data_IF_432094273799
#
_entry.id   IF_432094273799
#
_cell.length_a   1.000
_cell.length_b   1.000
_cell.length_c   1.000
_cell.angle_alpha   90.00
_cell.angle_beta   90.00
_cell.angle_gamma   90.00
#
_symmetry.space_group_name_H-M   'P 1'
#
loop_
_entity.id
_entity.type
_entity.pdbx_description
1 polymer ?
#
# COMPACT_ATOMS: atom_id res chain seq x y z
N UNK A 1 -10.30 11.39 24.77
CA UNK A 1 -10.92 10.27 25.41
C UNK A 1 -8.87 9.89 25.55
N UNK A 2 -9.15 10.18 27.06
CA UNK A 2 -7.75 9.73 27.22
C UNK A 2 -7.12 8.01 26.94
N UNK A 3 -5.97 8.38 26.49
CA UNK A 3 -5.56 6.67 26.05
C UNK A 3 -5.43 5.60 27.23
N UNK A 4 -5.22 6.42 28.25
CA UNK A 4 -4.59 5.49 30.00
C UNK A 4 -6.50 5.05 29.60
N UNK A 5 -7.53 5.71 29.96
CA UNK A 5 -8.76 5.60 30.42
C UNK A 5 -9.30 4.05 29.08
N UNK A 6 -9.26 4.34 27.88
CA UNK A 6 -9.64 3.58 27.23
C UNK A 6 -8.71 1.96 27.02
N UNK A 7 -7.70 1.47 27.44
CA UNK A 7 -6.81 0.45 28.10
C UNK A 7 -7.16 0.04 29.21
N UNK A 8 -7.35 0.53 30.14
CA UNK A 8 -8.55 0.17 31.45
C UNK A 8 -9.62 -0.82 30.60
N UNK A 9 -10.46 0.06 30.13
CA UNK A 9 -11.62 -0.26 29.69
C UNK A 9 -11.74 -1.65 28.78
N UNK A 10 -10.55 -1.15 28.16
CA UNK A 10 -10.60 -2.52 27.33
C UNK A 10 -9.49 -4.24 28.04
N UNK A 11 -8.88 -3.79 29.15
CA UNK A 11 -8.92 -4.88 30.09
C UNK A 11 -9.89 -5.15 30.94
N UNK A 12 -10.79 -4.68 31.40
CA UNK A 12 -12.23 -4.75 32.02
C UNK A 12 -12.81 -5.74 31.11
N UNK A 13 -13.42 -4.93 29.83
CA UNK A 13 -14.06 -5.96 29.47
C UNK A 13 -13.41 -7.52 28.95
N UNK A 14 -12.56 -7.78 28.76
CA UNK A 14 -11.33 -8.81 28.40
C UNK A 14 -11.81 -9.71 29.88
N UNK A 15 -11.88 -9.24 30.68
CA UNK A 15 -11.56 -10.23 31.91
C UNK A 15 -12.64 -10.58 32.11
N UNK A 16 -13.49 -9.44 32.18
CA UNK A 16 -15.51 -10.18 32.02
C UNK A 16 -15.53 -11.33 31.09
N UNK A 17 -15.58 -11.25 29.45
CA UNK A 17 -15.28 -12.49 28.80
C UNK A 17 -14.44 -13.67 28.88
N UNK A 18 -13.61 -13.53 29.66
CA UNK A 18 -12.33 -14.41 30.01
C UNK A 18 -13.17 -15.16 31.04
N UNK A 19 -13.88 -14.70 31.91
CA UNK A 19 -14.72 -15.39 32.88
C UNK A 19 -15.84 -15.95 32.68
N UNK A 20 -16.54 -15.33 32.08
CA UNK A 20 -17.45 -16.23 31.61
C UNK A 20 -17.53 -16.76 30.61
N UNK A 21 -16.71 -17.23 29.44
CA UNK A 21 -16.31 -18.18 28.46
C UNK A 21 -15.31 -18.87 29.13
N UNK A 22 -14.93 -19.19 29.79
CA UNK A 22 -13.84 -19.69 30.43
C UNK A 22 -12.65 -19.63 29.44
N UNK A 23 -11.69 -18.64 28.98
CA UNK A 23 -10.73 -18.28 28.27
C UNK A 23 -9.45 -18.59 29.11
N UNK A 24 -8.73 -19.59 28.62
CA UNK A 24 -7.37 -19.81 29.74
C UNK A 24 -6.30 -18.41 28.90
N UNK A 25 -4.95 -18.36 30.08
CA UNK A 25 -4.19 -17.50 30.08
C UNK A 25 -3.66 -16.93 28.48
N UNK A 26 -3.44 -18.20 27.96
CA UNK A 26 -3.31 -17.40 26.24
C UNK A 26 -4.13 -16.98 25.43
N UNK A 27 -5.60 -17.31 25.64
CA UNK A 27 -6.90 -17.09 25.19
C UNK A 27 -6.75 -15.79 25.34
N UNK A 28 -6.79 -15.54 26.49
CA UNK A 28 -7.13 -14.41 27.21
C UNK A 28 -6.13 -12.53 26.03
N UNK A 29 -5.20 -13.29 26.72
CA UNK A 29 -4.06 -12.37 25.86
C UNK A 29 -4.35 -12.24 23.95
N UNK A 30 -4.38 -13.35 23.68
CA UNK A 30 -4.59 -13.04 22.06
C UNK A 30 -6.17 -12.32 21.99
N UNK A 31 -6.92 -12.76 22.92
CA UNK A 31 -8.46 -12.03 22.94
C UNK A 31 -7.91 -10.10 22.99
N UNK A 32 -7.37 -9.48 23.98
CA UNK A 32 -7.04 -8.36 24.01
C UNK A 32 -5.96 -7.58 22.94
N UNK A 33 -5.01 -8.72 22.54
CA UNK A 33 -4.86 -8.32 21.98
C UNK A 33 -5.28 -7.76 20.22
N UNK A 34 -6.09 -8.24 19.92
CA UNK A 34 -7.36 -8.43 18.77
C UNK A 34 -7.95 -7.36 19.61
N UNK A 35 -8.59 -7.20 20.50
CA UNK A 35 -9.40 -6.23 21.12
C UNK A 35 -8.74 -4.84 20.81
N UNK A 36 -7.48 -4.73 21.04
CA UNK A 36 -7.04 -3.65 20.91
C UNK A 36 -7.22 -2.57 19.90
N UNK A 37 -7.59 -3.32 18.48
CA UNK A 37 -8.22 -2.90 17.18
C UNK A 37 -9.52 -2.64 16.80
N UNK A 38 -10.07 -2.91 18.28
CA UNK A 38 -11.57 -3.10 17.92
C UNK A 38 -11.95 -1.87 17.32
N UNK A 39 -12.97 -1.44 16.32
CA UNK A 39 -14.03 -0.45 16.06
C UNK A 39 -15.27 -0.82 17.06
N UNK A 40 -15.41 -0.08 17.82
CA UNK A 40 -16.22 0.30 19.00
C UNK A 40 -17.80 0.52 17.88
N UNK A 41 -17.86 0.90 17.00
CA UNK A 41 -19.47 0.82 15.72
C UNK A 41 -19.75 -0.54 15.22
N UNK A 42 -18.77 -1.53 14.92
CA UNK A 42 -19.16 -2.45 14.22
C UNK A 42 -18.84 -3.90 14.84
N UNK A 43 -18.06 -3.60 16.35
CA UNK A 43 -17.51 -4.85 17.21
C UNK A 43 -16.74 -5.35 15.97
N UNK A 44 -16.17 -5.32 15.09
CA UNK A 44 -14.63 -5.60 14.62
C UNK A 44 -13.43 -5.53 14.64
N UNK A 45 -12.42 -6.30 14.24
CA UNK A 45 -11.35 -6.16 13.86
C UNK A 45 -10.32 -6.75 12.67
N UNK A 46 -9.63 -5.61 12.32
CA UNK A 46 -8.28 -6.21 11.00
C UNK A 46 -7.38 -6.27 11.20
N UNK A 47 -6.53 -6.80 12.99
CA UNK A 47 -5.15 -6.50 12.82
C UNK A 47 -4.68 -7.78 11.89
N UNK A 48 -3.96 -7.68 10.95
CA UNK A 48 -2.97 -8.66 10.80
C UNK A 48 -2.45 -10.25 11.87
N UNK A 49 -2.07 -11.11 11.44
CA UNK A 49 -1.98 -11.96 12.62
C UNK A 49 -0.14 -12.13 12.99
N UNK A 50 0.37 -11.57 11.99
CA UNK A 50 1.66 -10.83 12.51
C UNK A 50 1.38 -9.69 13.45
N UNK A 51 0.78 -8.72 13.24
CA UNK A 51 0.28 -7.85 14.32
C UNK A 51 -0.09 -8.12 15.61
N UNK A 52 -1.15 -9.39 15.46
CA UNK A 52 -1.13 -9.76 17.00
C UNK A 52 -0.13 -10.56 17.47
N UNK A 53 0.71 -11.34 16.78
CA UNK A 53 2.03 -11.82 17.40
C UNK A 53 2.97 -11.06 17.78
N UNK A 54 3.02 -9.33 17.05
CA UNK A 54 3.90 -8.85 17.93
C UNK A 54 3.28 -7.90 19.57
N UNK A 55 1.94 -7.82 19.11
CA UNK A 55 1.85 -7.60 20.79
C UNK A 55 1.29 -7.98 21.32
N UNK A 56 1.07 -9.72 21.08
CA UNK A 56 0.81 -10.87 22.06
C UNK A 56 2.34 -11.58 22.82
N UNK A 57 3.59 -11.06 21.80
CA UNK A 57 4.39 -11.74 21.94
C UNK A 57 4.80 -13.12 22.00
N UNK A 58 3.83 -13.39 21.04
CA UNK A 58 3.72 -14.93 20.66
C UNK A 58 4.31 -15.43 19.21
N UNK A 59 4.71 -16.70 18.72
CA UNK A 59 5.07 -16.78 17.52
C UNK A 59 3.51 -16.61 16.13
N UNK A 60 3.86 -16.37 15.48
CA UNK A 60 2.52 -16.98 14.79
C UNK A 60 1.41 -17.44 14.66
N UNK A 61 2.35 -19.18 14.30
CA UNK A 61 1.64 -20.48 14.96
C UNK A 61 0.65 -20.65 16.07
N UNK A 62 1.16 -20.18 17.32
CA UNK A 62 0.70 -20.21 18.41
C UNK A 62 -0.57 -19.28 18.50
N UNK A 63 -0.65 -18.10 17.51
CA UNK A 63 -1.26 -16.88 17.72
C UNK A 63 -2.56 -17.55 16.92
N UNK A 64 -2.47 -18.31 15.49
CA UNK A 64 -3.10 -18.93 15.17
C UNK A 64 -3.90 -19.84 15.45
N UNK A 65 -2.94 -21.20 16.12
CA UNK A 65 -3.75 -22.00 17.43
C UNK A 65 -4.75 -21.63 18.14
N UNK A 66 -4.61 -20.46 18.90
CA UNK A 66 -5.14 -19.82 19.90
C UNK A 66 -6.61 -18.86 19.52
N UNK A 67 -6.08 -18.38 18.16
CA UNK A 67 -7.26 -18.13 17.62
C UNK A 67 -8.54 -18.71 17.14
N UNK A 68 -8.03 -19.63 16.35
CA UNK A 68 -9.29 -21.12 16.58
C UNK A 68 -9.69 -21.67 17.60
N UNK A 69 -8.89 -21.68 18.93
CA UNK A 69 -9.60 -21.84 20.12
C UNK A 69 -10.97 -20.84 20.81
N UNK A 70 -10.92 -19.69 20.23
CA UNK A 70 -11.17 -18.11 20.55
C UNK A 70 -12.54 -18.44 19.86
N UNK A 71 -12.47 -18.95 18.37
CA UNK A 71 -13.58 -19.47 17.23
C UNK A 71 -14.51 -20.44 17.54
N UNK A 72 -13.35 -21.73 18.18
CA UNK A 72 -14.39 -23.10 18.42
C UNK A 72 -15.15 -22.56 19.99
N UNK A 73 -14.78 -21.01 20.29
CA UNK A 73 -15.44 -21.20 21.64
C UNK A 73 -16.53 -20.45 21.30
N UNK A 74 -16.95 -19.74 20.06
CA UNK A 74 -17.99 -19.14 19.79
C UNK A 74 -17.67 -17.51 20.49
N UNK A 75 -16.53 -17.04 21.08
CA UNK A 75 -16.95 -15.39 21.28
C UNK A 75 -16.11 -14.97 20.14
N UNK A 76 -15.71 -15.18 19.04
CA UNK A 76 -14.88 -14.67 18.19
C UNK A 76 -15.39 -15.20 16.91
N UNK A 77 -15.77 -14.34 15.92
CA UNK A 77 -15.74 -14.88 14.49
C UNK A 77 -14.51 -14.49 13.78
N UNK A 78 -13.90 -15.51 12.47
CA UNK A 78 -13.01 -15.43 12.32
C UNK A 78 -13.22 -15.28 10.61
N UNK A 79 -13.56 -14.10 9.67
CA UNK A 79 -13.77 -14.03 8.41
C UNK A 79 -12.47 -13.92 8.00
N UNK A 80 -12.39 -14.54 6.88
CA UNK A 80 -11.52 -14.61 5.84
C UNK A 80 -11.92 -13.01 4.44
N UNK A 81 -11.36 -11.91 4.83
CA UNK A 81 -11.31 -11.15 3.99
C UNK A 81 -10.41 -11.62 2.67
N UNK A 82 -11.16 -12.05 1.53
CA UNK A 82 -10.56 -12.09 0.08
C UNK A 82 -10.46 -10.41 -0.70
N UNK A 83 -9.53 -10.07 0.15
CA UNK A 83 -8.74 -8.50 -0.57
C UNK A 83 -8.07 -9.38 -1.61
N UNK A 84 -8.18 -9.43 -2.86
CA UNK A 84 -8.13 -9.68 -4.05
C UNK A 84 -7.10 -7.63 -4.24
N UNK A 85 -5.59 -7.79 -3.83
CA UNK A 85 -4.81 -6.56 -4.28
C UNK A 85 -5.34 -6.33 -6.12
N UNK A 86 -5.02 -5.07 -6.59
CA UNK A 86 -5.56 -4.74 -7.92
C UNK A 86 -4.68 -5.81 -8.65
N UNK A 87 -3.70 -6.18 -8.35
CA UNK A 87 -2.98 -7.30 -9.43
C UNK A 87 -3.28 -8.81 -9.32
N UNK A 88 -4.55 -9.19 -8.63
CA UNK A 88 -5.47 -10.31 -8.59
C UNK A 88 -4.54 -11.65 -7.46
N UNK A 89 -3.68 -10.59 -6.50
CA UNK A 89 -2.80 -12.07 -5.70
C UNK A 89 -4.05 -11.76 -4.42
N UNK A 90 -4.42 -12.47 -3.56
CA UNK A 90 -4.68 -12.42 -2.59
C UNK A 90 -4.23 -12.04 -1.15
N UNK A 91 -4.69 -10.82 -0.69
CA UNK A 91 -4.07 -10.56 0.49
C UNK A 91 -4.43 -11.36 1.76
N UNK A 92 -3.32 -12.65 2.25
CA UNK A 92 -3.04 -13.82 2.39
C UNK A 92 -2.90 -13.12 3.95
N UNK A 93 -3.39 -12.07 4.16
CA UNK A 93 -3.34 -11.62 5.62
C UNK A 93 -4.06 -10.65 6.58
N UNK A 94 -4.83 -10.42 6.07
CA UNK A 94 -6.44 -9.35 6.49
C UNK A 94 -7.88 -10.19 6.77
N UNK A 95 -7.73 -11.25 8.14
CA UNK A 95 -8.70 -11.30 8.83
C UNK A 95 -10.03 -10.84 9.16
N UNK A 96 -11.06 -10.64 8.82
CA UNK A 96 -11.84 -9.60 9.76
C UNK A 96 -12.58 -10.62 11.15
N UNK A 97 -12.33 -10.29 12.10
CA UNK A 97 -12.46 -10.73 13.63
C UNK A 97 -13.52 -9.60 13.86
N UNK A 98 -14.35 -11.14 14.44
CA UNK A 98 -15.49 -9.99 14.87
C UNK A 98 -15.84 -10.74 15.93
N UNK A 99 -15.82 -9.47 17.26
CA UNK A 99 -16.21 -9.93 18.54
C UNK A 99 -17.83 -10.12 18.85
N UNK A 100 -17.81 -11.33 18.79
CA UNK A 100 -19.17 -12.05 18.80
C UNK A 100 -20.08 -11.93 19.97
N UNK A 101 -19.21 -11.89 21.06
CA UNK A 101 -19.89 -12.11 22.78
C UNK A 101 -20.25 -10.52 23.05
N UNK A 102 -19.49 -9.37 22.43
CA UNK A 102 -19.74 -8.29 22.98
C UNK A 102 -20.72 -7.64 21.39
N UNK A 103 -20.97 -8.20 20.60
CA UNK A 103 -21.88 -7.64 19.49
C UNK A 103 -23.23 -8.10 19.81
N UNK A 104 -23.60 -9.48 20.01
CA UNK A 104 -24.80 -10.03 20.24
C UNK A 104 -25.13 -10.37 21.80
N UNK A 105 -24.14 -9.92 22.94
CA UNK A 105 -24.62 -10.28 23.94
C UNK A 105 -24.40 -11.79 24.59
N UNK A 106 -23.73 -12.76 23.29
CA UNK A 106 -23.61 -14.30 23.78
C UNK A 106 -22.64 -14.79 22.53
N UNK A 107 -21.76 -15.39 23.37
CA UNK A 107 -21.31 -16.62 22.34
C UNK A 107 -21.96 -17.48 21.31
N UNK A 108 -21.40 -17.05 19.99
CA UNK A 108 -22.20 -17.54 18.77
C UNK A 108 -21.47 -18.50 17.95
N UNK A 109 -21.73 -20.25 17.78
CA UNK A 109 -20.67 -20.59 17.28
C UNK A 109 -20.62 -19.87 15.48
N UNK A 110 -19.55 -20.03 14.95
CA UNK A 110 -19.70 -19.60 13.64
C UNK A 110 -20.52 -20.59 12.83
N UNK A 111 -21.47 -20.38 12.05
CA UNK A 111 -22.09 -21.31 10.97
C UNK A 111 -20.89 -21.32 9.57
N UNK A 112 -20.42 -22.51 9.44
CA UNK A 112 -19.78 -22.84 8.38
C UNK A 112 -20.28 -22.02 7.14
N UNK A 113 -20.40 -21.29 7.05
CA UNK A 113 -20.39 -20.16 5.29
C UNK A 113 -19.47 -20.81 5.04
N UNK A 114 -19.69 -21.37 3.34
CA UNK A 114 -18.92 -21.27 2.36
C UNK A 114 -18.64 -19.33 2.21
N UNK A 115 -17.62 -19.19 2.58
CA UNK A 115 -17.55 -17.64 2.20
C UNK A 115 -16.82 -17.58 0.82
N UNK A 116 -18.10 -17.04 -0.16
CA UNK A 116 -18.24 -16.94 -1.67
C UNK A 116 -16.54 -15.79 -1.77
N UNK A 117 -15.71 -16.65 -1.85
CA UNK A 117 -15.03 -16.08 -2.67
C UNK A 117 -15.09 -14.83 -3.58
N UNK A 118 -14.70 -13.59 -3.50
CA UNK A 118 -15.08 -12.88 -4.66
C UNK A 118 -13.60 -14.05 -6.14
N UNK A 119 -14.41 -14.17 -6.87
CA UNK A 119 -13.64 -15.06 -7.63
C UNK A 119 -12.79 -13.98 -8.88
N UNK A 120 -13.01 -13.14 -8.69
CA UNK A 120 -12.39 -12.01 -9.33
C UNK A 120 -12.45 -10.35 -9.03
N UNK A 121 -11.05 -9.78 -9.25
CA UNK A 121 -10.88 -9.03 -8.34
C UNK A 121 -11.40 -7.82 -9.56
N UNK A 122 -12.03 -6.68 -8.97
CA UNK A 122 -12.54 -5.47 -9.43
C UNK A 122 -11.43 -5.08 -10.73
N UNK A 123 -10.34 -5.34 -10.17
CA UNK A 123 -9.17 -5.29 -11.19
C UNK A 123 -8.93 -6.03 -12.11
N UNK A 124 -9.22 -7.64 -12.24
CA UNK A 124 -8.88 -8.58 -12.88
C UNK A 124 -10.41 -8.31 -14.02
N UNK A 125 -11.35 -8.03 -13.52
CA UNK A 125 -12.85 -7.97 -14.11
C UNK A 125 -12.55 -6.25 -15.13
N UNK A 126 -11.89 -5.71 -14.64
CA UNK A 126 -11.39 -3.91 -15.48
C UNK A 126 -10.64 -4.76 -16.36
N UNK A 127 -9.31 -5.25 -16.15
CA UNK A 127 -8.27 -5.57 -16.75
C UNK A 127 -9.02 -6.49 -18.32
N UNK A 128 -9.88 -7.29 -18.14
CA UNK A 128 -10.72 -7.93 -18.96
C UNK A 128 -11.27 -7.25 -20.16
N UNK A 129 -12.11 -6.44 -19.71
CA UNK A 129 -12.72 -5.21 -19.98
C UNK A 129 -11.65 -4.42 -21.07
N UNK A 130 -11.12 -3.91 -20.75
CA UNK A 130 -9.59 -3.13 -21.29
C UNK A 130 -8.75 -4.30 -22.07
N UNK A 131 -8.94 -5.59 -22.34
CA UNK A 131 -8.26 -6.87 -22.96
C UNK A 131 -9.05 -7.13 -24.19
N UNK A 132 -10.51 -6.80 -24.36
CA UNK A 132 -11.12 -6.94 -25.18
C UNK A 132 -11.40 -5.53 -26.13
N UNK A 133 -11.65 -4.33 -25.36
CA UNK A 133 -11.22 -3.35 -26.12
C UNK A 133 -10.10 -2.97 -26.74
N UNK A 134 -8.62 -3.78 -26.43
CA UNK A 134 -8.07 -3.66 -26.84
C UNK A 134 -7.58 -4.11 -28.84
N UNK A 135 -8.85 -5.47 -28.55
CA UNK A 135 -8.93 -6.22 -29.65
C UNK A 135 -9.30 -5.62 -30.43
N UNK A 136 -10.73 -4.92 -29.80
CA UNK A 136 -11.39 -3.99 -30.97
C UNK A 136 -10.78 -3.11 -31.83
N UNK A 137 -9.94 -2.10 -30.93
CA UNK A 137 -8.87 -1.26 -31.66
C UNK A 137 -8.14 -1.34 -32.47
N UNK A 138 -7.67 -2.71 -32.00
CA UNK A 138 -6.63 -3.48 -33.15
C UNK A 138 -6.75 -3.32 -34.75
N UNK A 139 -8.06 -3.60 -34.99
CA UNK A 139 -8.91 -3.53 -36.04
C UNK A 139 -8.45 -2.25 -37.04
N UNK A 140 -8.48 -0.96 -36.22
CA UNK A 140 -8.56 0.12 -36.50
C UNK A 140 -7.03 1.25 -36.36
N UNK A 141 -6.38 0.43 -35.63
CA UNK A 141 -5.48 1.31 -35.00
C UNK A 141 -4.15 0.40 -35.04
N UNK A 142 -2.72 0.88 -35.18
CA UNK A 142 -1.71 -0.05 -35.06
C UNK A 142 -1.37 -0.88 -34.28
N UNK A 143 -0.88 -2.01 -33.66
CA UNK A 143 -1.08 -3.01 -33.11
C UNK A 143 0.07 -1.78 -31.49
N UNK A 144 1.30 -1.45 -32.24
CA UNK A 144 2.33 -1.03 -31.15
C UNK A 144 1.35 0.44 -29.97
N UNK A 145 0.66 1.26 -31.19
CA UNK A 145 -0.51 2.71 -30.05
C UNK A 145 -0.98 1.67 -29.87
N UNK A 146 -1.90 0.70 -30.12
CA UNK A 146 -3.09 0.06 -29.14
C UNK A 146 -2.48 -0.63 -27.91
N UNK A 147 -1.05 -1.28 -27.84
CA UNK A 147 -0.44 -1.63 -26.60
C UNK A 147 0.19 -0.66 -25.89
N UNK A 148 0.86 0.42 -26.57
CA UNK A 148 1.32 1.49 -25.48
C UNK A 148 -0.13 2.37 -24.86
N UNK A 149 -1.36 2.01 -25.18
CA UNK A 149 -2.44 2.85 -24.42
C UNK A 149 -2.98 2.11 -23.27
N UNK A 150 -3.16 0.35 -23.92
CA UNK A 150 -3.22 -0.62 -23.10
C UNK A 150 -2.35 -0.21 -21.71
N UNK A 151 -1.36 -0.44 -21.72
CA UNK A 151 -0.10 -0.01 -20.64
C UNK A 151 -0.60 0.89 -19.74
N UNK A 152 -1.22 2.08 -20.33
CA UNK A 152 -1.25 3.30 -19.67
C UNK A 152 -2.49 3.43 -18.60
N UNK A 153 -3.65 2.62 -19.37
CA UNK A 153 -4.53 2.02 -19.00
C UNK A 153 -4.60 1.00 -17.74
N UNK A 154 -3.82 0.31 -17.81
CA UNK A 154 -3.32 -0.76 -17.03
C UNK A 154 -2.76 0.14 -15.80
N UNK A 155 -1.48 0.52 -16.17
CA UNK A 155 -1.16 1.44 -14.91
C UNK A 155 -2.14 2.70 -14.06
N UNK A 156 -2.82 3.27 -14.73
CA UNK A 156 -3.72 4.55 -14.26
C UNK A 156 -4.58 3.20 -13.21
N UNK A 157 -5.25 2.26 -13.27
CA UNK A 157 -6.01 1.32 -12.94
C UNK A 157 -5.43 0.85 -11.25
N UNK A 158 -4.16 0.62 -11.50
CA UNK A 158 -3.24 0.54 -10.10
C UNK A 158 -3.19 1.32 -9.38
N UNK A 159 -3.15 2.59 -9.92
CA UNK A 159 -2.94 4.20 -9.29
C UNK A 159 -4.30 4.17 -8.63
N UNK A 160 -5.59 4.17 -9.04
CA UNK A 160 -6.81 3.92 -8.59
C UNK A 160 -7.64 4.79 -9.08
N UNK A 161 -7.59 5.36 -10.29
CA UNK A 161 -8.24 6.38 -11.06
C UNK A 161 -9.24 5.59 -11.32
N UNK A 162 -9.81 4.52 -10.74
CA UNK A 162 -11.03 4.01 -11.77
C UNK A 162 -12.78 4.35 -11.83
N UNK A 163 -12.76 5.42 -10.52
CA UNK A 163 -13.73 6.10 -10.19
C UNK A 163 -14.44 6.39 -11.54
N UNK A 164 -13.76 7.16 -12.18
CA UNK A 164 -13.61 8.11 -13.76
C UNK A 164 -14.26 6.81 -15.00
N UNK A 165 -13.50 6.34 -15.23
CA UNK A 165 -13.35 5.19 -16.38
C UNK A 165 -15.05 4.17 -15.90
N UNK A 166 -15.79 5.20 -16.87
CA UNK A 166 -17.17 4.40 -17.12
C UNK A 166 -17.46 3.68 -18.46
N UNK A 167 -16.60 4.01 -19.29
CA UNK A 167 -16.66 3.40 -20.71
C UNK A 167 -14.76 2.90 -21.25
N UNK A 168 -14.30 1.88 -20.90
CA UNK A 168 -13.10 1.52 -21.46
C UNK A 168 -12.44 1.68 -22.94
N UNK A 169 -13.76 1.43 -23.45
CA UNK A 169 -13.16 1.47 -25.05
C UNK A 169 -13.19 3.03 -25.59
N UNK A 170 -14.19 3.83 -25.02
CA UNK A 170 -13.86 5.26 -25.25
C UNK A 170 -12.73 6.14 -24.46
N UNK A 171 -12.17 5.53 -23.50
CA UNK A 171 -11.20 5.96 -22.83
C UNK A 171 -10.10 5.64 -23.34
N UNK A 172 -9.87 4.08 -23.63
CA UNK A 172 -8.82 4.16 -24.28
C UNK A 172 -8.23 4.15 -25.67
N UNK A 173 -9.86 5.20 -26.33
CA UNK A 173 -9.93 5.83 -27.88
C UNK A 173 -9.07 7.37 -27.43
N UNK A 174 -9.49 7.67 -26.40
CA UNK A 174 -9.27 8.85 -25.81
C UNK A 174 -7.40 9.10 -25.68
N UNK A 175 -6.99 8.18 -24.92
CA UNK A 175 -5.23 7.69 -24.68
C UNK A 175 -4.55 7.67 -26.13
N UNK A 176 -5.68 7.01 -27.21
CA UNK A 176 -4.30 7.00 -28.51
C UNK A 176 -4.43 8.39 -29.14
N UNK A 177 -5.43 9.11 -28.82
CA UNK A 177 -5.65 10.43 -29.66
C UNK A 177 -4.89 11.01 -28.90
N UNK A 178 -4.48 10.84 -27.56
CA UNK A 178 -3.55 11.86 -27.04
C UNK A 178 -1.84 11.74 -27.57
N UNK A 179 -1.63 10.13 -27.52
CA UNK A 179 -0.33 9.52 -27.77
C UNK A 179 -0.30 10.18 -29.26
N UNK A 180 -0.90 9.79 -30.17
CA UNK A 180 -0.79 10.33 -31.75
C UNK A 180 -0.51 12.17 -31.14
N UNK A 181 -1.25 12.96 -30.72
CA UNK A 181 -0.98 14.26 -30.70
C UNK A 181 0.35 14.51 -30.01
N UNK A 182 0.69 13.98 -28.71
CA UNK A 182 2.23 14.04 -28.52
C UNK A 182 3.16 13.61 -29.18
N UNK A 183 3.13 12.24 -30.24
CA UNK A 183 3.95 11.89 -31.28
C UNK A 183 4.03 12.99 -32.22
N UNK A 184 2.90 13.79 -33.10
CA UNK A 184 3.33 14.45 -33.62
C UNK A 184 3.81 16.23 -33.35
N UNK A 185 3.16 16.61 -32.03
CA UNK A 185 3.95 17.40 -31.19
C UNK A 185 5.71 17.41 -31.01
N UNK A 186 6.22 16.25 -30.77
CA UNK A 186 7.42 15.88 -31.00
C UNK A 186 8.04 15.99 -32.26
N UNK A 187 7.55 15.36 -33.18
CA UNK A 187 8.03 15.61 -34.39
C UNK A 187 8.17 17.26 -35.19
N UNK A 188 6.89 18.16 -34.87
CA UNK A 188 7.50 19.68 -34.92
C UNK A 188 8.64 20.05 -34.61
N UNK A 189 8.66 19.51 -33.03
CA UNK A 189 9.50 20.20 -32.21
C UNK A 189 11.11 19.73 -32.92
N UNK A 190 11.16 18.72 -33.44
CA UNK A 190 12.22 17.89 -33.80
C UNK A 190 12.54 18.46 -35.72
N UNK A 191 11.87 18.93 -36.40
CA UNK A 191 11.95 19.43 -37.65
C UNK A 191 12.42 20.86 -36.92
N UNK A 192 11.36 21.62 -35.90
CA UNK A 192 12.31 22.78 -35.79
C UNK A 192 13.56 23.14 -35.05
N UNK A 193 13.61 21.87 -34.39
CA UNK A 193 15.56 21.95 -33.52
C UNK A 193 16.50 21.30 -35.18
N UNK A 194 16.24 20.54 -35.91
CA UNK A 194 17.02 20.58 -36.87
C UNK A 194 16.75 22.02 -37.79
N UNK A 195 15.61 22.54 -37.93
CA UNK A 195 15.88 24.29 -38.71
C UNK A 195 16.64 25.01 -38.60
N UNK A 196 16.87 25.21 -37.04
CA UNK A 196 17.35 25.62 -36.59
C UNK A 196 18.97 25.56 -35.87
N UNK A 197 19.13 24.37 -36.40
CA UNK A 197 20.81 23.84 -36.11
C UNK A 197 21.30 24.10 -37.32
N UNK A 198 20.59 24.63 -38.63
CA UNK A 198 21.46 24.96 -39.94
C UNK A 198 21.67 26.80 -39.83
N UNK A 199 21.40 26.88 -38.66
CA UNK A 199 22.01 28.53 -38.80
C UNK A 199 22.70 28.75 -37.70
N UNK A 200 24.04 29.23 -38.40
CA UNK A 200 24.96 29.77 -37.71
C UNK A 200 24.93 30.99 -36.36
N UNK A 201 25.33 30.64 -35.16
CA UNK A 201 24.49 31.07 -33.82
C UNK A 201 24.81 33.04 -34.15
N UNK A 202 23.65 33.06 -34.39
CA UNK A 202 23.66 35.18 -34.27
C UNK A 202 23.54 35.23 -33.24
N UNK A 203 24.77 35.78 -32.44
CA UNK A 203 25.13 36.49 -31.18
C UNK A 203 23.75 37.14 -31.04
N UNK A 204 22.66 36.48 -29.74
CA UNK A 204 22.19 37.23 -29.02
C UNK A 204 22.74 38.15 -27.67
N UNK A 205 22.44 39.56 -27.96
CA UNK A 205 22.42 40.74 -27.07
C UNK A 205 22.13 40.01 -25.95
N UNK A 206 23.51 40.24 -25.09
CA UNK A 206 23.09 39.78 -23.44
C UNK A 206 22.21 41.03 -22.79
N UNK A 207 21.02 40.37 -22.70
CA UNK A 207 20.13 40.53 -21.42
C UNK A 207 21.08 40.33 -20.12
N UNK A 208 20.87 41.68 -19.57
CA UNK A 208 21.02 41.20 -18.10
C UNK A 208 19.90 40.84 -17.19
N UNK A 209 20.62 39.65 -16.74
CA UNK A 209 19.30 38.69 -16.33
C UNK A 209 19.36 39.93 -14.38
N UNK A 210 18.04 40.70 -14.66
CA UNK A 210 17.74 41.17 -13.21
C UNK A 210 17.17 40.13 -12.17
N UNK A 211 17.42 39.97 -11.39
CA UNK A 211 17.21 39.22 -10.14
C UNK A 211 15.83 39.20 -9.86
N UNK A 212 14.93 38.30 -9.67
CA UNK A 212 13.84 38.31 -9.19
C UNK A 212 14.14 37.91 -8.04
N UNK A 213 13.54 38.20 -7.12
CA UNK A 213 13.37 37.95 -5.37
C UNK A 213 13.23 36.65 -5.33
N UNK A 214 13.63 35.47 -4.88
CA UNK A 214 13.01 34.09 -4.31
C UNK A 214 12.50 34.24 -3.23
N UNK A 215 11.34 33.94 -3.51
CA UNK A 215 10.86 34.01 -1.87
C UNK A 215 10.82 32.34 -1.73
N UNK A 216 11.29 32.42 -0.28
CA UNK A 216 11.40 30.96 -0.18
C UNK A 216 10.31 30.42 0.38
N UNK A 217 9.81 29.22 -0.41
CA UNK A 217 8.60 28.50 -0.17
C UNK A 217 9.45 27.64 1.17
N UNK A 218 8.80 27.53 2.37
CA UNK A 218 8.59 26.91 3.69
C UNK A 218 8.27 25.38 3.19
N UNK A 219 8.96 24.17 3.23
CA UNK A 219 8.89 22.72 3.20
C UNK A 219 9.84 22.02 1.68
N UNK A 220 10.98 22.07 1.89
CA UNK A 220 11.25 20.96 1.49
C UNK A 220 12.67 20.73 2.34
N UNK A 221 12.11 20.02 3.00
CA UNK A 221 13.29 19.06 3.77
C UNK A 221 13.69 17.86 3.31
N UNK A 222 14.31 17.28 2.99
CA UNK A 222 14.38 15.67 2.77
C UNK A 222 14.35 14.45 3.89
N UNK A 223 13.66 14.07 3.59
CA UNK A 223 12.99 12.84 5.13
C UNK A 223 14.35 12.10 5.06
N UNK A 224 15.02 12.44 6.46
CA UNK A 224 15.91 11.62 6.37
C UNK A 224 15.87 9.73 6.85
N UNK A 225 16.05 9.04 5.91
CA UNK A 225 15.93 7.88 5.93
C UNK A 225 17.07 7.26 6.99
N UNK A 226 16.94 5.93 7.47
CA UNK A 226 17.67 5.37 8.83
C UNK A 226 19.10 5.07 8.09
N UNK A 227 19.40 4.81 6.44
CA UNK A 227 20.49 4.73 6.09
C UNK A 227 21.47 6.28 5.94
N UNK A 228 20.64 7.22 6.10
CA UNK A 228 21.97 8.50 5.99
C UNK A 228 22.48 9.66 6.72
N UNK A 229 23.10 8.69 7.88
CA UNK A 229 23.65 8.38 8.73
C UNK A 229 25.46 7.91 8.72
N UNK A 230 25.36 7.25 7.15
CA UNK A 230 26.74 6.29 6.96
C UNK A 230 27.93 7.61 6.85
N UNK A 231 27.14 8.68 5.73
CA UNK A 231 28.26 9.29 4.83
C UNK A 231 28.76 10.73 5.76
N UNK A 232 27.63 11.07 6.94
CA UNK A 232 27.91 11.82 7.73
C UNK A 232 28.68 11.68 8.90
N UNK A 233 29.00 10.45 9.08
CA UNK A 233 30.20 10.21 10.32
C UNK A 233 31.44 9.81 9.32
N UNK A 234 31.85 9.49 8.43
CA UNK A 234 33.05 9.45 7.71
C UNK A 234 33.50 10.44 7.46
N UNK A 235 32.62 11.55 7.13
CA UNK A 235 32.98 13.18 6.14
C UNK A 235 33.77 13.53 7.92
N UNK A 236 33.83 13.40 9.10
CA UNK A 236 34.41 14.08 10.41
C UNK A 236 35.70 13.49 10.54
N UNK A 237 36.20 12.57 9.36
CA UNK A 237 37.70 12.07 9.90
C UNK A 237 38.59 11.96 9.08
N UNK A 238 39.80 12.12 8.78
CA UNK A 238 40.49 11.91 7.42
C UNK A 238 41.10 10.43 7.13
N UNK A 239 41.06 10.68 6.03
CA UNK A 239 41.41 9.27 5.45
C UNK A 239 42.25 8.32 6.45
N UNK A 240 43.24 9.23 6.68
CA UNK A 240 44.15 8.58 7.87
C UNK A 240 43.54 7.77 8.69
N UNK A 241 42.77 8.74 9.93
CA UNK A 241 41.99 8.56 10.65
C UNK A 241 41.60 7.27 10.68
N UNK A 242 40.52 6.79 9.75
CA UNK A 242 39.89 5.75 9.01
C UNK A 242 40.83 4.41 8.79
N UNK A 243 42.09 4.61 8.30
CA UNK A 243 42.55 3.68 8.62
C UNK A 243 43.54 3.12 9.89
N UNK A 244 43.83 4.67 10.83
CA UNK A 244 44.27 3.88 12.06
C UNK A 244 43.00 3.16 13.02
N UNK A 245 42.24 3.65 12.42
CA UNK A 245 40.64 2.77 13.29
C UNK A 245 40.64 1.56 13.14
N UNK A 246 40.40 1.63 11.27
CA UNK A 246 40.49 -0.47 11.14
C UNK A 246 41.96 -1.13 11.38
N UNK A 247 43.22 -0.28 11.35
CA UNK A 247 44.14 -1.40 12.32
C UNK A 247 44.02 -0.97 13.69
N UNK A 248 43.60 -0.68 14.57
CA UNK A 248 43.09 -0.42 15.71
C UNK A 248 42.55 -2.19 16.37
N UNK A 249 41.21 -1.74 15.34
CA UNK A 249 40.20 -2.89 15.01
C UNK A 249 40.50 -4.27 15.02
N UNK A 250 41.20 -4.37 14.00
CA UNK A 250 42.00 -5.71 13.29
C UNK A 250 42.86 -6.09 14.20
N UNK A 251 43.95 -5.31 14.83
CA UNK A 251 44.66 -5.86 16.20
C UNK A 251 44.01 -6.43 17.53
N UNK A 252 42.81 -6.28 17.59
CA UNK A 252 42.59 -6.66 19.33
C UNK A 252 41.84 -8.55 18.82
N UNK A 253 41.52 -8.99 17.49
CA UNK A 253 41.06 -10.24 17.41
C UNK A 253 42.58 -11.14 17.75
#
# INVERSE_FOLDING_TARGET
>A
MNLVKAIKINRHATVDIAIEYGLRGIETEIYAAIRCFKCNKNHTATPSIGTIAEISGYCKNTVKKYIRRLVNKGVLWMTERPILRPDGVKWNYTHLYTFVAEKYGQAKFQKKNEVEFQKESPYQKMKATFESARTELMKTYDAELCNKAFKICISNIRSGITGFIMHPLNYMKSIIKNILKESALAKVQKEYAESVADLEPVSEPKKTRSEKPRYDAPYSQPRKTTFHNFEQRSSKYSNDDLEALIREKNGRR
#
